data_IF_810208591563
#
_entry.id   IF_810208591563
#
_cell.length_a   1.000
_cell.length_b   1.000
_cell.length_c   1.000
_cell.angle_alpha   90.00
_cell.angle_beta   90.00
_cell.angle_gamma   90.00
#
_symmetry.space_group_name_H-M   'P 1'
#
loop_
_entity.id
_entity.type
_entity.pdbx_description
1 polymer ?
#
# COMPACT_ATOMS: atom_id res chain seq x y z
N UNK A 1 -6.42 -35.57 45.13
CA UNK A 1 -6.87 -34.88 43.40
C UNK A 1 -5.58 -35.22 42.58
N UNK A 2 -4.81 -35.88 41.95
CA UNK A 2 -3.46 -35.43 41.68
C UNK A 2 -3.87 -35.83 39.48
N UNK A 3 -5.12 -36.23 39.24
CA UNK A 3 -5.25 -36.28 38.18
C UNK A 3 -5.45 -35.15 37.05
N UNK A 4 -5.85 -34.14 37.63
CA UNK A 4 -6.05 -32.23 37.24
C UNK A 4 -4.94 -32.15 36.44
N UNK A 5 -4.13 -32.13 37.23
CA UNK A 5 -3.02 -31.10 36.57
C UNK A 5 -2.05 -31.24 35.38
N UNK A 6 -1.96 -32.72 35.07
CA UNK A 6 -1.49 -32.55 33.13
C UNK A 6 -3.18 -32.37 32.72
N UNK A 7 -3.81 -32.78 32.57
CA UNK A 7 -4.79 -32.14 31.50
C UNK A 7 -5.09 -30.82 31.56
N UNK A 8 -4.90 -30.04 32.60
CA UNK A 8 -4.24 -28.33 32.70
C UNK A 8 -3.65 -27.88 32.00
N UNK A 9 -2.44 -28.90 31.96
CA UNK A 9 -1.59 -28.34 31.34
C UNK A 9 -1.48 -28.58 29.73
N UNK A 10 -2.42 -29.92 29.44
CA UNK A 10 -2.52 -29.88 27.94
C UNK A 10 -3.59 -28.85 26.74
N UNK A 11 -4.43 -28.71 28.10
CA UNK A 11 -5.45 -27.23 27.73
C UNK A 11 -4.94 -26.14 27.71
N UNK A 12 -3.92 -25.57 28.58
CA UNK A 12 -3.03 -24.37 28.43
C UNK A 12 -2.00 -24.75 26.76
N UNK A 13 -1.61 -25.83 26.55
CA UNK A 13 -0.84 -25.99 25.44
C UNK A 13 -1.83 -25.96 23.81
N UNK A 14 -3.03 -26.25 24.43
CA UNK A 14 -4.11 -25.93 23.54
C UNK A 14 -4.49 -24.46 23.29
N UNK A 15 -4.28 -23.70 24.31
CA UNK A 15 -4.58 -22.29 24.26
C UNK A 15 -3.48 -21.84 23.62
N UNK A 16 -2.51 -22.01 24.25
CA UNK A 16 -0.92 -21.52 23.60
C UNK A 16 -1.01 -21.42 22.27
N UNK A 17 -1.70 -22.14 21.65
CA UNK A 17 -0.98 -22.78 19.79
C UNK A 17 -2.21 -22.21 19.30
N UNK A 18 -3.48 -21.89 19.76
CA UNK A 18 -5.52 -21.48 19.21
C UNK A 18 -5.10 -19.94 19.27
N UNK A 19 -4.63 -19.48 20.51
CA UNK A 19 -4.50 -17.79 20.79
C UNK A 19 -4.28 -16.92 19.80
N UNK A 20 -2.68 -17.52 19.82
CA UNK A 20 -1.84 -16.39 18.40
C UNK A 20 -3.10 -16.59 17.17
N UNK A 21 -3.29 -17.90 16.71
CA UNK A 21 -3.64 -18.12 15.57
C UNK A 21 -4.76 -16.88 15.07
N UNK A 22 -5.64 -17.40 16.60
CA UNK A 22 -7.06 -16.28 16.55
C UNK A 22 -6.94 -14.81 16.61
N UNK A 23 -5.77 -14.20 17.38
CA UNK A 23 -5.18 -13.02 17.28
C UNK A 23 -4.79 -12.35 15.89
N UNK A 24 -3.61 -13.35 15.09
CA UNK A 24 -3.31 -12.67 13.77
C UNK A 24 -4.55 -13.05 12.49
N UNK A 25 -5.49 -14.33 12.83
CA UNK A 25 -6.28 -14.19 11.97
C UNK A 25 -7.37 -13.39 12.05
N UNK A 26 -7.77 -13.05 13.37
CA UNK A 26 -9.04 -11.89 13.76
C UNK A 26 -8.38 -10.40 13.26
N UNK A 27 -7.14 -10.47 13.83
CA UNK A 27 -6.31 -8.54 13.10
C UNK A 27 -6.63 -8.81 11.36
N UNK A 28 -6.12 -9.81 10.72
CA UNK A 28 -6.02 -9.98 9.41
C UNK A 28 -7.39 -9.59 8.75
N UNK A 29 -8.66 -10.69 9.05
CA UNK A 29 -9.88 -10.15 8.61
C UNK A 29 -10.30 -8.61 8.86
N UNK A 30 -10.10 -8.24 10.64
CA UNK A 30 -10.00 -6.89 11.07
C UNK A 30 -9.73 -5.95 9.88
N UNK A 31 -8.22 -5.37 9.41
CA UNK A 31 -7.90 -5.33 8.33
C UNK A 31 -8.23 -4.79 7.09
N UNK A 32 -9.33 -5.88 6.50
CA UNK A 32 -9.16 -6.69 5.25
C UNK A 32 -10.66 -5.61 5.38
N UNK A 33 -11.26 -6.05 6.45
CA UNK A 33 -13.17 -5.27 6.38
C UNK A 33 -12.89 -3.88 6.46
N UNK A 34 -12.30 -3.57 7.37
CA UNK A 34 -11.90 -1.66 7.08
C UNK A 34 -11.42 -1.40 6.13
N UNK A 35 -10.45 -1.89 5.01
CA UNK A 35 -10.07 -1.27 3.75
C UNK A 35 -11.10 -1.87 2.42
N UNK A 36 -11.92 -2.55 3.14
CA UNK A 36 -12.90 -2.85 2.28
C UNK A 36 -14.23 -1.92 2.43
N UNK A 37 -14.34 -1.35 3.77
CA UNK A 37 -15.25 -0.71 3.83
C UNK A 37 -15.15 0.60 3.79
N UNK A 38 -13.93 1.49 3.81
CA UNK A 38 -13.50 2.76 3.75
C UNK A 38 -13.02 3.53 2.60
N UNK A 39 -13.36 2.81 1.76
CA UNK A 39 -13.02 3.43 0.18
C UNK A 39 -11.61 3.86 -0.12
N UNK A 40 -11.25 3.71 -1.66
CA UNK A 40 -10.20 4.75 -2.01
C UNK A 40 -10.15 5.91 -1.68
N UNK A 41 -9.45 6.82 -0.67
CA UNK A 41 -9.72 8.07 -0.97
C UNK A 41 -9.08 8.72 -0.02
N UNK A 42 -8.89 10.26 0.35
CA UNK A 42 -8.50 10.75 1.90
C UNK A 42 -8.64 10.33 2.93
N UNK A 43 -10.05 10.54 3.29
CA UNK A 43 -10.68 9.63 4.54
C UNK A 43 -10.65 8.50 4.52
N UNK A 44 -10.46 7.45 3.45
CA UNK A 44 -10.26 6.33 3.32
C UNK A 44 -8.82 6.22 4.67
N UNK A 45 -7.78 6.96 4.06
CA UNK A 45 -6.52 7.12 4.18
C UNK A 45 -6.20 7.26 5.67
N UNK A 46 -6.96 8.33 6.41
CA UNK A 46 -6.86 8.58 8.01
C UNK A 46 -7.62 6.89 8.45
N UNK A 47 -8.44 6.67 8.39
CA UNK A 47 -9.09 5.87 9.01
C UNK A 47 -8.30 3.75 8.70
N UNK A 48 -7.67 4.33 7.23
CA UNK A 48 -6.81 2.94 7.66
C UNK A 48 -5.44 3.06 8.56
N UNK A 49 -5.13 4.59 8.62
CA UNK A 49 -3.56 4.37 9.90
C UNK A 49 -4.34 4.09 10.96
N UNK A 50 -5.61 4.81 11.10
CA UNK A 50 -6.20 4.28 12.27
C UNK A 50 -6.67 2.92 13.10
N UNK A 51 -6.77 2.19 12.23
CA UNK A 51 -7.24 0.80 12.72
C UNK A 51 -5.83 -0.23 12.30
N UNK A 52 -4.77 0.12 10.94
CA UNK A 52 -3.38 -0.25 11.10
C UNK A 52 -2.74 0.17 12.43
N UNK A 53 -3.01 0.84 12.87
CA UNK A 53 -2.27 1.44 14.07
C UNK A 53 -3.21 0.61 15.60
N UNK A 54 -3.83 0.50 15.23
CA UNK A 54 -5.02 -0.56 16.41
C UNK A 54 -4.73 -1.74 16.56
N UNK A 55 -4.21 -2.19 15.08
CA UNK A 55 -3.78 -3.73 14.89
C UNK A 55 -2.62 -4.05 15.73
N UNK A 56 -1.53 -3.05 15.07
CA UNK A 56 -0.50 -3.49 15.81
C UNK A 56 -0.50 -3.53 17.09
N UNK A 57 -1.04 -2.40 18.13
CA UNK A 57 -1.55 -2.54 19.28
C UNK A 57 -1.90 -4.39 19.63
N UNK A 58 -2.30 -4.10 19.21
CA UNK A 58 -3.17 -5.52 19.80
C UNK A 58 -2.59 -7.27 18.97
N UNK A 59 -1.67 -6.68 17.88
CA UNK A 59 -0.45 -7.82 17.43
C UNK A 59 0.61 -7.77 18.67
N UNK A 60 0.73 -6.48 19.13
CA UNK A 60 1.95 -6.44 20.46
C UNK A 60 1.23 -7.25 21.78
N UNK A 61 0.07 -6.48 21.56
CA UNK A 61 -0.44 -7.22 23.05
C UNK A 61 -0.39 -8.65 22.93
N UNK A 62 -0.92 -9.12 22.07
CA UNK A 62 -1.41 -10.70 21.74
C UNK A 62 0.61 -11.54 22.05
N UNK A 63 1.49 -10.74 21.27
CA UNK A 63 2.66 -11.41 21.25
C UNK A 63 2.83 -11.15 22.69
N UNK A 64 2.99 -10.18 23.44
CA UNK A 64 3.63 -10.53 24.57
C UNK A 64 2.56 -11.58 25.46
N UNK A 65 1.78 -11.54 25.47
CA UNK A 65 0.67 -12.53 26.01
C UNK A 65 1.01 -13.74 25.81
N UNK A 66 1.12 -14.27 24.66
CA UNK A 66 1.69 -15.19 24.38
C UNK A 66 3.00 -15.62 24.55
N UNK A 67 3.83 -14.92 24.38
CA UNK A 67 4.73 -15.18 25.38
C UNK A 67 5.19 -15.45 26.83
N UNK A 68 4.50 -14.72 27.54
CA UNK A 68 4.16 -15.12 28.95
C UNK A 68 3.38 -16.23 29.26
N UNK A 69 2.61 -17.02 28.55
CA UNK A 69 1.82 -18.40 28.19
C UNK A 69 2.46 -18.90 27.64
N UNK A 70 3.20 -18.88 27.23
CA UNK A 70 4.71 -20.35 26.45
C UNK A 70 6.07 -20.77 27.64
N UNK A 71 6.29 -19.42 28.28
CA UNK A 71 7.07 -19.72 29.72
C UNK A 71 6.35 -20.02 29.95
N UNK A 72 5.17 -19.89 30.76
CA UNK A 72 4.23 -21.11 31.60
C UNK A 72 4.17 -22.15 31.35
N UNK A 73 4.03 -22.96 29.86
CA UNK A 73 3.69 -24.20 29.92
C UNK A 73 5.40 -24.60 29.61
N UNK A 74 5.84 -24.03 29.26
CA UNK A 74 7.67 -25.17 29.43
C UNK A 74 7.97 -24.68 30.37
N UNK A 75 7.39 -24.00 31.67
CA UNK A 75 8.01 -24.51 32.64
C UNK A 75 7.03 -25.46 33.67
N UNK A 76 6.00 -25.36 33.54
CA UNK A 76 4.99 -26.63 33.75
C UNK A 76 5.40 -28.19 33.35
N UNK A 77 5.55 -27.88 31.62
CA UNK A 77 6.59 -29.08 31.05
C UNK A 77 7.69 -29.82 31.98
N UNK A 78 8.38 -29.00 32.21
CA UNK A 78 10.15 -29.38 33.28
C UNK A 78 9.14 -30.05 34.45
N UNK A 79 8.46 -28.93 35.05
CA UNK A 79 8.09 -29.39 36.32
C UNK A 79 6.98 -30.93 36.51
N UNK A 80 6.71 -31.24 35.78
CA UNK A 80 5.75 -32.71 35.49
C UNK A 80 6.40 -33.48 35.06
N UNK A 81 7.87 -33.54 34.37
CA UNK A 81 8.83 -34.58 33.72
C UNK A 81 7.51 -34.75 32.78
N UNK A 82 7.33 -33.90 31.75
CA UNK A 82 6.56 -34.46 30.38
C UNK A 82 7.77 -34.59 29.56
N UNK A 83 7.37 -35.60 28.69
CA UNK A 83 8.64 -35.54 27.66
C UNK A 83 9.29 -34.20 26.72
N UNK A 84 10.39 -34.38 26.96
CA UNK A 84 10.97 -33.26 26.28
C UNK A 84 10.39 -32.61 24.93
N UNK A 85 10.06 -33.62 23.89
CA UNK A 85 9.39 -32.85 22.83
C UNK A 85 8.23 -32.42 22.77
N UNK A 86 7.36 -31.99 23.79
CA UNK A 86 6.48 -31.20 24.55
C UNK A 86 6.28 -29.83 24.21
N UNK A 87 7.75 -29.78 24.74
CA UNK A 87 8.45 -28.03 24.72
C UNK A 87 8.32 -27.12 23.17
N UNK A 88 8.11 -28.45 22.20
CA UNK A 88 7.89 -27.62 21.10
C UNK A 88 6.80 -27.14 20.93
N UNK A 89 5.52 -27.96 21.28
CA UNK A 89 4.53 -27.41 21.30
C UNK A 89 3.64 -25.91 21.30
N UNK A 90 4.48 -25.44 22.55
CA UNK A 90 4.07 -23.92 22.89
C UNK A 90 4.49 -22.91 21.83
N UNK A 91 5.89 -23.63 21.20
CA UNK A 91 7.08 -22.84 19.93
C UNK A 91 6.46 -22.65 18.80
N UNK A 92 5.22 -23.68 18.66
CA UNK A 92 4.81 -23.49 17.27
C UNK A 92 4.07 -22.30 16.49
N UNK A 93 3.42 -21.81 17.56
CA UNK A 93 3.04 -20.11 17.17
C UNK A 93 4.15 -19.42 16.12
N UNK A 94 5.29 -19.48 17.83
CA UNK A 94 6.02 -18.47 17.07
C UNK A 94 7.19 -18.90 15.73
N UNK A 95 7.55 -20.20 15.84
CA UNK A 95 8.14 -20.65 14.16
C UNK A 95 7.36 -20.05 13.00
N UNK A 96 5.58 -20.44 13.43
CA UNK A 96 4.88 -19.82 11.99
C UNK A 96 5.21 -18.42 11.62
N UNK A 97 4.82 -17.88 12.78
CA UNK A 97 4.94 -16.22 12.63
C UNK A 97 5.93 -15.90 11.91
N UNK A 98 7.33 -16.55 12.65
CA UNK A 98 8.61 -16.03 12.03
C UNK A 98 9.12 -16.25 10.60
N UNK A 99 8.36 -17.49 10.80
CA UNK A 99 8.66 -18.02 8.96
C UNK A 99 7.71 -17.17 7.70
N UNK A 100 6.17 -16.84 8.49
CA UNK A 100 5.64 -15.76 7.70
C UNK A 100 6.32 -14.57 7.60
N UNK A 101 7.28 -13.89 8.42
CA UNK A 101 7.40 -12.41 8.95
C UNK A 101 8.93 -12.34 7.27
N UNK A 102 9.57 -13.66 7.76
CA UNK A 102 10.95 -14.02 6.84
C UNK A 102 10.57 -13.69 5.54
N UNK A 103 9.23 -15.09 4.81
CA UNK A 103 8.60 -15.06 3.51
C UNK A 103 8.31 -13.91 3.05
N UNK A 104 7.51 -12.91 3.93
CA UNK A 104 6.74 -11.40 3.36
C UNK A 104 7.87 -10.51 3.33
N UNK A 105 8.70 -10.44 4.20
CA UNK A 105 10.20 -9.46 4.13
C UNK A 105 11.07 -10.11 2.60
N UNK A 106 11.09 -11.12 2.67
CA UNK A 106 12.18 -11.78 1.08
C UNK A 106 11.03 -11.89 -0.01
N UNK A 107 9.51 -11.42 0.31
CA UNK A 107 8.98 -11.31 -0.99
C UNK A 107 8.92 -9.68 -1.01
N UNK A 108 8.53 -9.11 -0.36
CA UNK A 108 8.95 -7.55 -0.49
C UNK A 108 10.54 -7.14 -1.06
N UNK A 109 11.67 -7.58 -0.60
CA UNK A 109 12.98 -7.19 -1.22
C UNK A 109 13.31 -7.72 -2.72
N UNK A 110 12.20 -9.34 -2.81
CA UNK A 110 12.48 -9.61 -4.47
C UNK A 110 11.65 -8.61 -5.24
N UNK A 111 10.40 -8.09 -4.51
CA UNK A 111 9.66 -7.07 -5.50
C UNK A 111 10.38 -5.66 -5.62
N UNK A 112 11.10 -5.59 -4.28
CA UNK A 112 11.88 -3.99 -4.55
C UNK A 112 13.29 -4.44 -5.67
N UNK A 113 13.65 -5.28 -5.39
CA UNK A 113 15.18 -5.74 -6.67
C UNK A 113 14.38 -5.85 -8.08
N UNK A 114 13.19 -6.27 -8.44
CA UNK A 114 12.61 -6.65 -9.74
C UNK A 114 11.65 -5.25 -10.13
N UNK A 115 11.19 -4.25 -9.22
CA UNK A 115 11.34 -3.08 -9.86
C UNK A 115 11.44 -2.06 -10.55
N UNK A 116 10.98 -1.84 -11.55
CA UNK A 116 11.84 -1.25 -12.77
C UNK A 116 10.79 0.13 -13.66
N UNK A 117 11.24 0.23 -14.35
CA UNK A 117 10.44 1.46 -15.09
C UNK A 117 9.12 0.78 -15.60
N UNK A 118 9.25 -0.21 -16.16
CA UNK A 118 7.75 -1.25 -16.76
C UNK A 118 6.61 -1.34 -15.59
N UNK A 119 7.51 -2.08 -14.22
CA UNK A 119 6.36 -1.72 -13.43
C UNK A 119 5.83 -0.74 -12.94
N UNK A 120 6.53 0.64 -12.56
CA UNK A 120 5.83 1.75 -12.60
C UNK A 120 5.20 2.35 -13.60
N UNK A 121 4.96 2.63 -14.96
CA UNK A 121 4.37 2.53 -15.84
C UNK A 121 2.78 2.18 -15.66
N UNK A 122 2.83 1.08 -15.62
CA UNK A 122 1.84 -0.11 -15.33
C UNK A 122 1.12 0.24 -14.86
N UNK A 123 1.67 0.29 -13.13
CA UNK A 123 0.80 0.93 -12.23
C UNK A 123 -0.09 2.09 -12.42
N UNK A 124 1.03 3.36 -12.93
CA UNK A 124 0.19 4.38 -13.40
C UNK A 124 -0.88 4.84 -14.45
N UNK A 125 -0.54 3.73 -15.38
CA UNK A 125 -1.70 3.49 -16.39
C UNK A 125 -3.02 2.92 -15.67
N UNK A 126 -2.59 1.99 -14.99
CA UNK A 126 -4.11 1.03 -14.26
C UNK A 126 -4.75 2.31 -13.35
N UNK A 127 -3.92 3.35 -12.51
CA UNK A 127 -4.60 4.19 -11.62
C UNK A 127 -5.02 5.28 -12.74
N UNK A 128 -4.50 5.81 -13.99
CA UNK A 128 -4.83 6.61 -14.82
C UNK A 128 -6.57 6.43 -15.72
N UNK A 129 -6.88 4.93 -15.49
CA UNK A 129 -8.25 4.48 -16.24
C UNK A 129 -9.20 4.87 -15.41
N UNK A 130 -8.88 4.63 -14.18
CA UNK A 130 -10.02 5.51 -13.05
C UNK A 130 -10.16 6.86 -12.66
N UNK A 131 -9.36 7.24 -13.25
CA UNK A 131 -9.53 9.03 -13.33
C UNK A 131 -9.87 9.81 -14.50
N UNK A 132 -10.85 9.18 -15.27
CA UNK A 132 -12.15 9.63 -16.41
C UNK A 132 -13.02 10.03 -15.87
N UNK A 133 -13.07 11.61 -16.27
CA UNK A 133 -14.43 12.73 -15.61
C UNK A 133 -15.09 13.11 -17.26
N UNK A 134 -15.86 13.48 -17.18
CA UNK A 134 -16.62 14.39 -18.31
C UNK A 134 -16.79 15.44 -18.60
N UNK A 135 -15.85 15.90 -19.47
CA UNK A 135 -15.69 17.05 -19.91
C UNK A 135 -17.10 18.17 -19.81
N UNK A 136 -17.24 19.07 -20.23
CA UNK A 136 -17.89 20.35 -20.70
C UNK A 136 -18.67 19.76 -21.84
N UNK A 137 -18.00 19.18 -23.06
CA UNK A 137 -18.27 18.44 -24.46
C UNK A 137 -19.37 17.02 -24.06
N UNK A 138 -19.42 16.96 -22.50
CA UNK A 138 -19.74 15.58 -22.62
C UNK A 138 -18.67 13.99 -22.68
N UNK A 139 -17.36 13.96 -23.13
CA UNK A 139 -16.41 13.44 -23.42
C UNK A 139 -15.43 13.05 -22.12
N UNK A 140 -15.59 11.45 -21.88
CA UNK A 140 -14.72 10.82 -21.24
C UNK A 140 -13.23 11.42 -21.69
N UNK A 141 -12.74 12.27 -20.23
CA UNK A 141 -10.79 12.50 -20.39
C UNK A 141 -10.95 12.25 -19.20
N UNK A 142 -8.82 12.63 -19.15
CA UNK A 142 -8.19 12.26 -18.14
C UNK A 142 -7.60 13.73 -17.50
N UNK A 143 -8.05 13.73 -16.03
CA UNK A 143 -7.21 15.59 -15.86
C UNK A 143 -5.98 15.13 -15.52
N UNK A 144 -5.46 16.24 -15.85
CA UNK A 144 -3.51 16.42 -16.04
C UNK A 144 -3.36 16.73 -14.43
N UNK A 145 -3.75 17.25 -13.60
CA UNK A 145 -3.43 17.89 -12.31
C UNK A 145 -2.97 16.37 -11.41
N UNK A 146 -4.41 15.77 -11.90
CA UNK A 146 -4.10 13.97 -10.78
C UNK A 146 -3.42 13.11 -11.58
N UNK A 147 -3.35 13.17 -13.23
CA UNK A 147 -1.86 12.57 -13.45
C UNK A 147 -0.56 12.84 -13.05
N UNK A 148 -0.35 14.17 -13.25
CA UNK A 148 0.86 14.78 -12.20
C UNK A 148 1.17 14.77 -11.14
N UNK A 149 0.13 14.75 -10.16
CA UNK A 149 -0.04 14.42 -8.72
C UNK A 149 0.70 13.12 -8.51
N UNK A 150 -0.27 11.77 -9.23
CA UNK A 150 0.31 10.49 -9.00
C UNK A 150 2.02 10.26 -9.85
N UNK A 151 2.59 10.88 -10.73
CA UNK A 151 3.45 10.63 -11.58
C UNK A 151 4.60 11.48 -10.43
N UNK A 152 4.29 12.53 -10.04
CA UNK A 152 5.71 13.27 -8.99
C UNK A 152 5.54 13.24 -7.82
N UNK A 153 4.63 12.64 -7.16
CA UNK A 153 5.09 12.69 -5.51
C UNK A 153 4.18 12.54 -4.37
N UNK A 154 2.48 12.36 -4.93
CA UNK A 154 1.67 12.18 -3.76
C UNK A 154 0.99 10.58 -3.60
N UNK A 155 1.57 9.86 -4.55
CA UNK A 155 1.19 8.66 -4.69
C UNK A 155 2.13 7.42 -4.46
N UNK A 156 3.27 7.85 -4.53
CA UNK A 156 4.45 6.33 -4.90
C UNK A 156 4.54 5.38 -4.09
N UNK A 157 4.55 4.27 -4.66
CA UNK A 157 4.23 2.93 -3.74
C UNK A 157 4.85 2.68 -2.81
N UNK A 158 4.45 1.94 -1.90
CA UNK A 158 5.59 1.86 -0.74
C UNK A 158 7.00 0.82 -1.05
N UNK A 159 6.84 0.32 -2.00
CA UNK A 159 7.58 -0.20 -2.85
C UNK A 159 8.46 0.30 -3.61
N UNK A 160 8.37 1.81 -3.92
CA UNK A 160 9.34 2.44 -4.93
C UNK A 160 9.94 3.18 -3.70
N UNK A 161 9.27 3.82 -2.54
CA UNK A 161 9.63 4.88 -1.50
C UNK A 161 10.24 4.20 -0.91
N UNK A 162 10.74 2.44 -0.86
CA UNK A 162 11.76 1.63 -0.10
C UNK A 162 12.70 1.41 -0.68
N UNK A 163 12.97 2.29 -1.79
CA UNK A 163 14.00 1.62 -3.28
C UNK A 163 15.56 2.84 -2.55
N UNK A 164 16.40 2.54 -3.04
CA UNK A 164 17.39 3.86 -2.77
C UNK A 164 17.24 5.11 -3.68
N UNK A 165 17.08 6.30 -3.33
CA UNK A 165 17.48 7.37 -3.89
C UNK A 165 18.27 7.21 -5.51
N UNK A 166 19.08 6.56 -5.80
CA UNK A 166 19.57 6.13 -7.25
C UNK A 166 18.68 5.75 -8.00
N UNK A 167 18.24 4.40 -7.95
CA UNK A 167 17.47 3.41 -8.02
C UNK A 167 16.35 4.09 -8.44
N UNK A 168 15.52 4.18 -7.42
CA UNK A 168 14.27 5.64 -7.32
C UNK A 168 14.04 6.67 -8.80
N UNK A 169 15.44 7.54 -8.53
CA UNK A 169 15.94 8.55 -10.45
C UNK A 169 15.69 7.43 -11.34
N UNK A 170 16.78 6.49 -11.48
CA UNK A 170 16.66 5.76 -12.75
C UNK A 170 15.58 4.82 -13.25
N UNK A 171 14.59 4.63 -12.57
CA UNK A 171 13.19 4.57 -12.57
C UNK A 171 12.33 5.23 -12.86
N UNK A 172 12.56 6.37 -12.76
CA UNK A 172 11.86 7.79 -13.07
C UNK A 172 12.10 8.60 -13.79
N UNK A 173 13.60 8.52 -14.26
CA UNK A 173 14.05 8.99 -16.04
C UNK A 173 13.49 8.10 -16.78
N UNK A 174 13.68 6.68 -16.64
CA UNK A 174 13.24 5.77 -17.60
C UNK A 174 11.82 5.86 -18.16
N UNK A 175 11.02 5.73 -16.89
CA UNK A 175 9.24 5.56 -16.47
C UNK A 175 9.14 7.34 -17.73
N UNK A 176 9.53 8.32 -17.14
CA UNK A 176 8.38 10.10 -17.82
C UNK A 176 8.67 9.65 -19.15
N UNK A 177 9.13 9.75 -19.99
CA UNK A 177 9.51 9.69 -21.17
C UNK A 177 8.03 8.11 -21.83
N UNK A 178 7.92 7.32 -21.19
CA UNK A 178 7.26 6.18 -21.56
C UNK A 178 5.53 6.64 -20.98
N UNK A 179 5.59 7.17 -20.02
CA UNK A 179 3.74 8.04 -19.48
C UNK A 179 3.95 9.00 -20.42
N UNK A 180 4.20 9.84 -21.25
CA UNK A 180 4.48 11.25 -21.37
C UNK A 180 3.98 10.46 -23.00
N UNK A 181 4.52 9.67 -23.57
CA UNK A 181 4.09 9.10 -24.85
C UNK A 181 2.58 8.26 -25.10
N UNK A 182 2.32 7.64 -23.60
CA UNK A 182 0.91 7.11 -23.54
C UNK A 182 -0.37 8.52 -22.81
N UNK A 183 0.39 9.53 -22.12
CA UNK A 183 -0.31 10.49 -22.27
C UNK A 183 -0.59 11.20 -23.35
N UNK A 184 -0.20 11.82 -24.70
CA UNK A 184 -0.05 11.88 -25.75
C UNK A 184 -1.00 11.65 -26.46
N UNK A 185 -1.58 10.02 -26.24
CA UNK A 185 -2.82 9.40 -26.75
C UNK A 185 -4.32 9.87 -26.63
N UNK A 186 -4.22 10.02 -25.40
CA UNK A 186 -5.40 10.50 -24.58
C UNK A 186 -5.98 11.63 -24.52
N UNK A 187 -7.20 11.82 -24.33
CA UNK A 187 -8.27 12.95 -24.26
C UNK A 187 -7.94 13.50 -22.89
N UNK A 188 -7.15 14.70 -22.67
CA UNK A 188 -7.13 15.31 -21.55
C UNK A 188 -8.09 16.11 -20.92
N UNK A 189 -7.86 16.73 -20.55
CA UNK A 189 -8.92 18.27 -19.73
C UNK A 189 -8.20 18.48 -18.02
N UNK A 190 -8.27 20.18 -18.47
CA UNK A 190 -7.99 20.77 -17.38
C UNK A 190 -9.12 21.58 -16.41
N UNK A 191 -9.12 21.84 -15.03
CA UNK A 191 -9.72 22.76 -14.54
C UNK A 191 -9.66 24.10 -14.92
N UNK A 192 -10.86 24.61 -15.91
CA UNK A 192 -11.09 25.48 -16.48
C UNK A 192 -11.96 27.26 -15.58
N UNK A 193 -12.26 26.07 -14.36
CA UNK A 193 -13.64 26.97 -13.94
C UNK A 193 -14.08 26.41 -12.41
N UNK A 194 -15.03 26.94 -12.19
CA UNK A 194 -16.17 26.54 -11.33
C UNK A 194 -17.48 26.41 -11.65
N UNK A 195 -18.23 25.95 -11.97
CA UNK A 195 -20.08 26.68 -12.06
C UNK A 195 -20.34 26.69 -10.47
N UNK A 196 -21.00 28.12 -10.29
CA UNK A 196 -21.52 27.79 -8.79
C UNK A 196 -22.76 27.57 -8.73
N UNK A 197 -23.74 26.98 -9.96
CA UNK A 197 -25.07 26.84 -9.86
C UNK A 197 -25.57 25.40 -9.58
N UNK A 198 -24.51 25.03 -9.89
CA UNK A 198 -24.13 23.55 -10.23
C UNK A 198 -22.99 22.69 -8.87
N UNK A 199 -22.25 23.49 -8.11
CA UNK A 199 -21.56 23.36 -7.68
C UNK A 199 -20.46 22.76 -7.87
N UNK A 200 -19.98 22.49 -8.99
CA UNK A 200 -19.12 21.84 -9.44
C UNK A 200 -17.93 22.48 -10.54
N UNK A 201 -16.67 21.81 -10.87
CA UNK A 201 -15.86 22.61 -11.45
C UNK A 201 -16.37 22.26 -12.79
N UNK A 202 -15.41 22.84 -13.71
CA UNK A 202 -15.70 22.87 -15.21
C UNK A 202 -14.67 21.97 -15.91
N UNK A 203 -14.37 21.50 -16.38
CA UNK A 203 -13.15 21.27 -17.20
C UNK A 203 -13.22 21.11 -18.83
N UNK A 204 -12.16 21.97 -19.15
CA UNK A 204 -12.27 21.74 -20.43
C UNK A 204 -11.15 20.96 -20.96
N UNK A 205 -11.03 20.25 -22.08
CA UNK A 205 -10.54 19.80 -23.04
C UNK A 205 -8.91 20.55 -23.85
N UNK A 206 -7.63 19.66 -23.20
CA UNK A 206 -6.34 20.39 -23.76
C UNK A 206 -5.93 18.95 -24.21
N UNK A 207 -4.74 19.67 -25.27
CA UNK A 207 -3.77 18.70 -25.80
C UNK A 207 -2.70 19.13 -25.65
N UNK A 208 -1.81 18.27 -25.92
CA UNK A 208 0.01 18.58 -25.56
C UNK A 208 0.39 18.79 -26.59
N UNK A 209 0.91 20.34 -26.78
CA UNK A 209 1.87 20.58 -28.03
C UNK A 209 3.16 19.89 -27.90
N UNK A 210 3.93 19.84 -26.67
CA UNK A 210 5.32 19.73 -26.42
C UNK A 210 5.62 19.38 -25.15
N UNK A 211 7.02 18.48 -24.47
CA UNK A 211 6.95 18.36 -23.37
C UNK A 211 8.34 17.90 -23.54
N UNK A 212 9.11 18.18 -22.52
CA UNK A 212 10.77 18.60 -21.94
C UNK A 212 10.95 17.93 -20.48
N UNK A 213 11.55 16.53 -20.64
CA UNK A 213 11.94 15.72 -19.63
C UNK A 213 13.36 16.01 -19.38
N UNK A 214 13.97 16.74 -17.78
CA UNK A 214 15.62 17.03 -17.73
C UNK A 214 15.54 16.20 -16.26
N UNK A 215 16.19 15.24 -16.93
CA UNK A 215 17.19 14.61 -15.76
C UNK A 215 17.75 14.59 -14.83
N UNK A 216 18.60 15.62 -14.55
CA UNK A 216 19.59 16.27 -14.04
C UNK A 216 18.83 16.90 -13.30
N UNK A 217 17.81 17.42 -13.42
CA UNK A 217 17.08 18.55 -12.58
C UNK A 217 15.85 18.02 -11.83
N UNK A 218 15.53 16.90 -12.05
CA UNK A 218 13.85 16.07 -12.24
C UNK A 218 13.38 16.96 -12.53
N UNK A 219 12.96 17.49 -13.78
CA UNK A 219 12.41 18.63 -14.16
C UNK A 219 11.31 18.53 -15.31
N UNK A 220 9.63 18.06 -14.96
CA UNK A 220 9.14 17.45 -16.13
C UNK A 220 8.60 19.08 -16.90
N UNK A 221 8.71 19.69 -18.13
CA UNK A 221 7.93 20.74 -18.26
C UNK A 221 6.98 20.09 -19.39
N UNK A 222 5.76 20.71 -19.30
CA UNK A 222 5.04 20.18 -20.21
C UNK A 222 4.03 21.64 -20.89
N UNK A 223 4.01 21.41 -22.55
CA UNK A 223 3.54 22.60 -22.79
C UNK A 223 1.81 22.38 -23.53
N UNK A 224 0.54 23.06 -23.02
CA UNK A 224 -0.54 22.50 -23.76
C UNK A 224 -1.15 23.89 -24.27
N UNK A 225 -2.07 23.13 -24.97
CA UNK A 225 -2.97 23.79 -25.87
C UNK A 225 -4.82 23.84 -25.96
N UNK A 226 -5.17 24.50 -25.34
CA UNK A 226 -6.50 24.50 -25.37
C UNK A 226 -8.11 24.34 -25.88
N UNK A 227 -7.08 24.51 -27.77
CA UNK A 227 -8.05 24.65 -28.45
C UNK A 227 -8.38 26.43 -28.85
N UNK A 228 -8.20 27.20 -28.11
CA UNK A 228 -8.05 28.60 -28.36
C UNK A 228 -6.40 29.10 -28.86
N UNK A 229 -6.23 28.41 -28.87
CA UNK A 229 -4.55 28.48 -29.27
C UNK A 229 -4.12 29.43 -28.37
N UNK A 230 -4.53 29.35 -26.77
CA UNK A 230 -3.52 29.58 -25.65
C UNK A 230 -2.78 28.33 -25.36
N UNK A 231 -1.51 29.12 -25.05
CA UNK A 231 -0.50 28.31 -24.67
C UNK A 231 0.26 28.22 -23.43
N UNK A 232 -0.07 27.37 -22.47
CA UNK A 232 0.31 27.34 -21.14
C UNK A 232 1.41 26.19 -20.67
N UNK A 233 2.00 26.82 -19.84
CA UNK A 233 3.54 25.87 -19.65
C UNK A 233 3.48 25.59 -17.89
N UNK A 234 3.20 23.97 -18.10
CA UNK A 234 3.43 23.81 -16.31
C UNK A 234 4.62 23.22 -16.15
N UNK A 235 4.88 23.16 -14.68
CA UNK A 235 6.61 22.75 -14.50
C UNK A 235 6.98 21.93 -13.03
N UNK A 236 7.08 20.89 -13.11
CA UNK A 236 6.62 19.97 -12.04
C UNK A 236 8.36 19.50 -11.48
N UNK A 237 8.77 19.52 -10.46
CA UNK A 237 9.75 19.12 -9.82
C UNK A 237 10.14 18.12 -8.78
#
# INVERSE_FOLDING_TARGET
>A
MKTNSKLLTVLFMLVCVITPLLIYGLTGSFIESSASRNGRGIDGFGAAIVTAFLAEIIRLAGLAGYAVMACFCIRRIINFKMPIWSVIIPLIPAIIIIGSIITDQTRAYVERKTYDADAYVQLITEHKKVFIRNTDKGNSAVNTDYIWSFMLGTWQPAAYNSLDEQKQKNIFNEAVPILMQDIENETLCDESGYNKDIGKPIYSEVTIESWNWNPETGTLSVIYNNGENDVFIKQWK
#
